data_IF_865533298143
#
_entry.id   IF_865533298143
#
_cell.length_a   1.000
_cell.length_b   1.000
_cell.length_c   1.000
_cell.angle_alpha   90.00
_cell.angle_beta   90.00
_cell.angle_gamma   90.00
#
_symmetry.space_group_name_H-M   'P 1'
#
loop_
_entity.id
_entity.type
_entity.pdbx_description
1 polymer ?
#
# COMPACT_ATOMS: atom_id res chain seq x y z
N UNK A 1 4.21 1.37 8.68
CA UNK A 1 3.14 1.99 8.58
C UNK A 1 2.32 1.89 8.28
N UNK A 2 1.09 2.60 9.26
CA UNK A 2 -0.07 2.26 9.47
C UNK A 2 -0.97 3.38 8.42
N UNK A 3 -2.17 3.14 7.79
CA UNK A 3 -3.16 4.26 7.66
C UNK A 3 -3.08 5.89 8.26
N UNK A 4 -3.60 6.32 7.52
CA UNK A 4 -3.96 7.98 7.66
C UNK A 4 -4.40 8.47 7.18
N UNK A 5 -5.11 10.12 7.26
CA UNK A 5 -5.78 10.91 6.26
C UNK A 5 -5.18 11.65 5.81
N UNK A 6 -3.55 11.90 5.92
CA UNK A 6 -2.72 12.64 5.26
C UNK A 6 -2.45 12.46 3.99
N UNK A 7 -2.14 13.22 3.00
CA UNK A 7 -1.49 12.87 1.77
C UNK A 7 -0.22 12.50 2.48
N UNK A 8 0.42 11.17 1.66
CA UNK A 8 1.84 11.05 1.76
C UNK A 8 2.83 11.95 1.69
N UNK A 9 2.76 12.93 0.85
CA UNK A 9 4.05 13.77 0.65
C UNK A 9 3.46 15.21 1.18
N UNK A 10 3.00 15.36 2.01
CA UNK A 10 2.52 16.80 2.78
C UNK A 10 3.26 16.91 3.95
N UNK A 11 4.67 17.15 3.07
CA UNK A 11 5.88 17.55 4.48
C UNK A 11 5.86 18.63 5.13
N UNK A 12 5.54 19.37 4.50
CA UNK A 12 5.30 20.96 4.76
C UNK A 12 4.10 20.93 6.29
N UNK A 13 3.17 20.12 5.91
CA UNK A 13 1.72 20.19 7.09
C UNK A 13 2.20 19.02 8.24
N UNK A 14 3.11 18.22 7.88
CA UNK A 14 2.89 16.65 9.06
C UNK A 14 4.31 16.62 8.47
N UNK A 15 5.57 16.83 9.26
CA UNK A 15 7.15 16.86 8.96
C UNK A 15 7.35 15.10 9.43
N UNK A 16 6.49 15.12 10.28
CA UNK A 16 6.54 12.99 10.48
C UNK A 16 6.92 12.30 9.77
N UNK A 17 6.04 12.69 8.24
CA UNK A 17 6.09 12.14 7.01
C UNK A 17 7.29 11.79 6.28
N UNK A 18 8.03 13.00 6.28
CA UNK A 18 9.39 12.63 5.56
C UNK A 18 10.24 11.95 6.85
N UNK A 19 10.68 12.05 7.93
CA UNK A 19 10.69 10.74 8.98
C UNK A 19 10.52 9.33 8.39
N UNK A 20 9.37 8.86 8.50
CA UNK A 20 9.21 8.00 8.09
C UNK A 20 9.54 7.23 6.70
N UNK A 21 9.29 8.26 5.34
CA UNK A 21 9.67 7.96 4.40
C UNK A 21 11.16 7.63 4.55
N UNK A 22 12.02 8.18 5.22
CA UNK A 22 13.59 8.03 5.45
C UNK A 22 14.01 6.87 6.37
N UNK A 23 12.59 6.33 7.15
CA UNK A 23 12.92 5.11 7.84
C UNK A 23 12.97 3.92 7.08
N UNK A 24 11.67 3.97 5.82
CA UNK A 24 11.04 3.63 4.69
C UNK A 24 12.58 3.25 3.86
N UNK A 25 13.32 3.83 3.09
CA UNK A 25 14.34 3.85 2.93
C UNK A 25 15.75 3.26 3.24
N UNK A 26 15.77 3.22 4.46
CA UNK A 26 16.88 2.84 5.87
C UNK A 26 16.27 1.26 5.79
N UNK A 27 15.44 0.97 5.93
CA UNK A 27 14.65 -0.59 6.39
C UNK A 27 14.98 -1.33 5.07
N UNK A 28 14.52 -0.81 3.61
CA UNK A 28 14.84 -1.32 2.73
C UNK A 28 16.45 -1.79 2.21
N UNK A 29 17.35 -0.54 2.23
CA UNK A 29 18.72 -0.75 2.65
C UNK A 29 19.42 -1.51 3.24
N UNK A 30 19.00 -1.72 4.14
CA UNK A 30 19.67 -2.40 5.03
C UNK A 30 18.57 -3.85 5.68
N UNK A 31 17.97 -4.14 4.29
CA UNK A 31 16.94 -5.75 4.30
C UNK A 31 16.25 -5.61 5.62
N UNK A 32 15.91 -4.66 6.34
CA UNK A 32 15.25 -5.16 7.42
C UNK A 32 13.17 -5.09 6.96
N UNK A 33 12.49 -5.95 7.49
CA UNK A 33 10.96 -6.02 6.69
C UNK A 33 10.68 -4.85 7.33
N UNK A 34 9.79 -3.88 6.42
CA UNK A 34 8.70 -3.38 6.54
C UNK A 34 7.67 -3.57 6.11
N UNK A 35 6.26 -3.13 6.46
CA UNK A 35 5.14 -3.31 5.80
C UNK A 35 4.21 -1.81 6.05
N UNK A 36 3.73 -1.35 4.90
CA UNK A 36 2.97 -0.26 4.85
C UNK A 36 1.67 -0.48 4.17
N UNK A 37 0.53 -0.08 4.99
CA UNK A 37 -0.93 -0.07 4.93
C UNK A 37 -1.59 1.10 4.63
N UNK A 38 -2.44 1.59 3.63
CA UNK A 38 -3.11 2.38 2.98
C UNK A 38 -2.40 4.14 2.66
N UNK A 39 -2.18 4.61 3.84
CA UNK A 39 -1.36 5.95 3.79
C UNK A 39 0.00 5.31 3.60
N UNK A 40 0.61 4.12 4.76
CA UNK A 40 1.81 3.48 4.84
C UNK A 40 2.31 2.78 3.61
N UNK A 41 1.57 2.28 2.47
CA UNK A 41 2.00 1.56 1.27
C UNK A 41 2.35 3.26 0.10
N UNK A 42 1.49 4.36 0.41
CA UNK A 42 1.71 5.25 -0.27
C UNK A 42 3.30 6.03 0.02
N UNK A 43 3.40 5.92 1.71
CA UNK A 43 4.89 6.60 2.06
C UNK A 43 6.04 5.80 1.52
N UNK A 44 6.11 4.32 1.52
CA UNK A 44 6.92 3.37 1.52
C UNK A 44 7.25 3.60 -0.26
N UNK A 45 5.95 3.42 -1.08
CA UNK A 45 6.27 3.54 -2.43
C UNK A 45 7.07 4.69 -3.00
N UNK A 46 6.37 5.78 -2.36
CA UNK A 46 7.31 7.09 -2.49
C UNK A 46 8.65 7.77 -2.30
N UNK A 47 8.68 7.17 -1.16
CA UNK A 47 9.79 6.99 -0.55
C UNK A 47 11.21 6.43 -1.45
N UNK A 48 10.98 5.35 -2.30
CA UNK A 48 11.28 4.36 -2.94
C UNK A 48 11.40 5.16 -4.92
N UNK A 49 10.78 6.10 -5.08
CA UNK A 49 10.72 6.72 -5.98
C UNK A 49 9.66 6.37 -7.08
N UNK A 50 8.76 6.18 -6.51
CA UNK A 50 7.28 6.25 -7.09
C UNK A 50 6.35 7.41 -7.19
N UNK A 51 5.69 7.67 -8.26
CA UNK A 51 4.78 9.04 -8.29
C UNK A 51 3.27 8.80 -7.37
N UNK A 52 3.21 9.64 -6.76
CA UNK A 52 2.02 9.78 -6.32
C UNK A 52 1.19 10.78 -7.05
N UNK A 53 -0.26 10.12 -7.07
CA UNK A 53 -1.40 11.13 -7.79
C UNK A 53 -2.72 10.93 -7.27
N UNK A 54 -3.81 11.32 -8.01
CA UNK A 54 -5.19 11.79 -7.80
C UNK A 54 -5.61 10.32 -8.40
N UNK A 55 -6.23 9.62 -7.84
CA UNK A 55 -6.83 8.49 -8.63
C UNK A 55 -8.04 9.01 -9.37
N UNK A 56 -8.50 8.17 -10.77
CA UNK A 56 -9.56 8.67 -11.16
C UNK A 56 -11.04 8.40 -10.55
N UNK A 57 -11.14 7.72 -9.74
CA UNK A 57 -12.01 7.95 -8.81
C UNK A 57 -11.77 7.05 -6.79
N UNK A 58 -12.33 7.74 -5.72
CA UNK A 58 -12.21 7.37 -4.80
C UNK A 58 -12.29 5.52 -4.70
N UNK A 59 -11.58 4.92 -4.26
CA UNK A 59 -12.40 3.80 -3.71
C UNK A 59 -12.49 3.60 -2.40
N UNK A 60 -13.66 3.35 -1.94
CA UNK A 60 -14.37 3.47 -0.91
C UNK A 60 -15.29 1.55 -0.57
N UNK A 61 -14.98 1.21 0.47
CA UNK A 61 -15.99 0.15 0.61
C UNK A 61 -14.92 -1.04 0.31
N UNK A 62 -16.27 -2.32 0.30
CA UNK A 62 -15.75 -3.67 0.19
C UNK A 62 -16.00 -3.97 -1.06
N UNK A 63 -15.10 -4.60 -1.69
CA UNK A 63 -14.68 -4.75 -3.49
C UNK A 63 -13.43 -5.49 -3.67
N UNK A 64 -13.58 -6.14 -4.84
CA UNK A 64 -12.42 -7.60 -4.94
C UNK A 64 -10.82 -7.07 -4.98
N UNK A 65 -10.01 -7.13 -5.24
CA UNK A 65 -8.61 -7.12 -5.34
C UNK A 65 -8.30 -8.40 -5.95
N UNK A 66 -7.58 -8.10 -7.29
CA UNK A 66 -7.10 -9.08 -8.18
C UNK A 66 -5.50 -9.55 -7.46
N UNK A 67 -5.30 -11.24 -7.53
CA UNK A 67 -3.79 -11.41 -7.29
C UNK A 67 -3.22 -11.31 -8.66
N UNK A 68 -1.87 -10.53 -8.61
CA UNK A 68 -1.75 -10.74 -9.72
C UNK A 68 -0.34 -11.56 -9.60
N UNK A 69 0.26 -12.06 -9.34
CA UNK A 69 1.52 -12.96 -8.84
C UNK A 69 1.39 -14.02 -7.04
N UNK A 70 1.76 -14.78 -7.41
CA UNK A 70 1.64 -15.53 -6.27
C UNK A 70 2.94 -15.54 -5.24
N UNK A 71 3.38 -14.51 -5.05
CA UNK A 71 4.91 -14.19 -4.42
C UNK A 71 4.23 -14.30 -2.80
N UNK A 72 5.00 -14.63 -2.16
CA UNK A 72 5.12 -14.00 -0.62
C UNK A 72 4.07 -14.91 0.00
N UNK A 73 3.32 -13.34 0.98
CA UNK A 73 2.55 -13.20 1.56
C UNK A 73 0.81 -13.84 0.73
N UNK A 74 1.11 -13.11 -0.80
CA UNK A 74 0.43 -13.62 -1.53
C UNK A 74 -0.25 -15.04 -1.93
N UNK A 75 0.93 -15.90 -1.57
CA UNK A 75 0.87 -17.29 -2.57
C UNK A 75 -0.22 -18.02 -2.05
N UNK A 76 -0.86 -17.80 -0.48
CA UNK A 76 -1.94 -18.81 0.08
C UNK A 76 -3.44 -18.22 -0.36
N UNK A 77 -3.46 -17.24 -1.11
CA UNK A 77 -4.75 -16.39 -1.16
C UNK A 77 -5.42 -16.88 -2.49
N UNK A 78 -6.69 -16.49 -2.89
CA UNK A 78 -7.30 -16.93 -3.66
C UNK A 78 -6.75 -16.01 -4.99
N UNK A 79 -7.26 -16.17 -6.27
CA UNK A 79 -7.01 -15.07 -7.51
C UNK A 79 -7.71 -13.50 -6.99
N UNK A 80 -8.79 -13.85 -6.38
CA UNK A 80 -9.65 -12.76 -6.11
C UNK A 80 -10.38 -13.05 -4.16
N UNK A 81 -10.06 -11.82 -4.04
CA UNK A 81 -10.06 -11.46 -2.47
C UNK A 81 -11.13 -10.26 -2.17
N UNK A 82 -12.09 -10.20 -1.26
CA UNK A 82 -12.83 -9.06 -0.99
C UNK A 82 -12.22 -8.48 -0.01
N UNK A 83 -11.84 -6.79 -0.15
CA UNK A 83 -11.34 -6.04 0.83
C UNK A 83 -11.64 -5.26 1.14
N UNK A 84 -11.36 -4.35 2.31
CA UNK A 84 -11.69 -2.80 2.32
C UNK A 84 -10.48 -2.20 1.90
N UNK A 85 -11.36 -0.75 0.77
CA UNK A 85 -10.89 -0.25 0.12
C UNK A 85 -11.43 1.41 0.92
N UNK A 86 -10.21 2.19 1.23
CA UNK A 86 -10.41 3.61 1.53
C UNK A 86 -9.31 4.53 1.29
N UNK A 87 -9.09 4.63 0.10
CA UNK A 87 -8.06 5.83 -0.38
C UNK A 87 -8.87 6.38 -1.78
N UNK A 88 -7.99 7.59 -2.64
CA UNK A 88 -8.38 8.26 -3.01
C UNK A 88 -6.97 8.82 -4.29
N UNK A 89 -6.15 9.16 -3.89
CA UNK A 89 -4.45 8.78 -3.64
C UNK A 89 -4.08 7.71 -4.01
N UNK A 90 -3.27 7.47 -5.42
CA UNK A 90 -2.60 5.94 -5.65
C UNK A 90 -1.29 6.60 -6.42
N UNK A 91 -0.58 5.20 -6.08
CA UNK A 91 1.14 5.69 -6.43
C UNK A 91 1.16 4.58 -7.33
N UNK A 92 2.44 4.38 -8.26
CA UNK A 92 3.06 3.80 -9.54
C UNK A 92 3.82 2.61 -8.31
N UNK A 93 3.79 1.61 -9.14
CA UNK A 93 4.96 0.41 -8.95
C UNK A 93 6.22 1.19 -9.20
N UNK A 94 7.45 1.21 -8.02
CA UNK A 94 8.63 1.36 -7.72
C UNK A 94 9.17 0.47 -8.52
N UNK A 95 10.56 1.51 -9.03
CA UNK A 95 11.30 0.43 -10.15
C UNK A 95 11.73 -0.53 -9.36
N UNK A 96 11.85 -1.80 -9.65
CA UNK A 96 12.10 -2.99 -9.50
C UNK A 96 11.25 -3.70 -8.43
N UNK A 97 9.87 -3.14 -8.40
CA UNK A 97 8.82 -3.46 -7.44
C UNK A 97 7.96 -4.64 -8.40
N UNK A 98 7.58 -5.43 -7.60
CA UNK A 98 7.04 -6.60 -8.00
C UNK A 98 5.28 -6.31 -7.59
N UNK A 99 4.68 -6.32 -8.65
CA UNK A 99 3.25 -6.23 -8.59
C UNK A 99 2.40 -7.79 -7.68
N UNK A 100 1.87 -7.15 -7.03
CA UNK A 100 0.88 -8.45 -5.78
C UNK A 100 -0.44 -8.43 -6.36
N UNK A 101 -0.77 -7.21 -6.28
CA UNK A 101 -2.34 -7.21 -6.53
C UNK A 101 -2.82 -5.64 -7.22
N UNK A 102 -4.05 -5.91 -8.02
CA UNK A 102 -4.46 -4.66 -8.54
C UNK A 102 -6.05 -4.73 -8.02
N UNK A 103 -6.64 -3.48 -8.73
CA UNK A 103 -8.15 -3.86 -8.64
C UNK A 103 -8.54 -3.19 -10.11
N UNK A 104 -9.51 -2.65 -10.61
CA UNK A 104 -10.42 -2.53 -11.61
C UNK A 104 -9.93 -0.79 -11.62
N UNK A 105 -10.17 -0.36 -10.88
CA UNK A 105 -9.30 0.78 -10.60
C UNK A 105 -7.93 1.81 -10.42
N UNK A 106 -7.41 1.06 -9.40
CA UNK A 106 -6.10 0.84 -9.31
C UNK A 106 -5.53 -0.29 -9.40
N UNK A 107 -3.85 0.10 -9.94
CA UNK A 107 -2.95 -0.66 -10.85
C UNK A 107 -2.39 -1.41 -9.90
N UNK A 108 -1.61 -0.53 -8.99
CA UNK A 108 -1.15 -1.00 -7.54
C UNK A 108 -1.76 -0.86 -6.40
N UNK A 109 -2.23 -2.32 -5.92
CA UNK A 109 -3.21 -2.60 -4.73
C UNK A 109 -1.93 -3.02 -3.90
N UNK A 110 -0.96 -3.80 -4.18
CA UNK A 110 -0.13 -4.14 -3.31
C UNK A 110 1.80 -4.40 -4.11
N UNK A 111 2.82 -4.39 -3.50
CA UNK A 111 3.92 -4.53 -4.41
C UNK A 111 4.54 -4.88 -3.15
N UNK A 112 5.95 -5.64 -3.62
CA UNK A 112 7.04 -6.18 -2.50
C UNK A 112 8.37 -5.38 -3.31
N UNK A 113 9.02 -4.51 -2.38
CA UNK A 113 10.32 -4.19 -3.23
C UNK A 113 11.08 -4.73 -2.12
N UNK A 114 12.35 -5.92 -2.44
CA UNK A 114 13.19 -6.26 -1.23
C UNK A 114 12.27 -6.60 -0.14
N UNK A 115 12.61 -6.14 1.04
CA UNK A 115 11.98 -6.11 2.46
C UNK A 115 10.83 -5.74 2.49
N UNK A 116 10.43 -4.55 1.46
CA UNK A 116 9.27 -4.11 1.71
C UNK A 116 7.94 -4.66 1.38
N UNK A 117 6.30 -4.59 2.14
CA UNK A 117 5.57 -4.52 1.63
C UNK A 117 4.58 -3.49 1.29
N UNK A 118 3.74 -3.51 0.64
CA UNK A 118 2.99 -2.16 0.42
C UNK A 118 1.55 -3.01 0.15
N UNK A 119 0.69 -2.07 0.92
CA UNK A 119 -1.23 -2.78 0.77
C UNK A 119 -1.78 -1.64 0.76
N UNK A 120 -2.24 -0.98 -0.36
CA UNK A 120 -3.50 0.25 -0.30
C UNK A 120 -4.93 -0.50 0.20
N UNK A 121 -5.23 -1.24 0.57
CA UNK A 121 -6.02 -1.79 1.37
C UNK A 121 -5.80 -2.20 2.43
N UNK A 122 -7.38 -2.54 3.60
CA UNK A 122 -7.36 -2.95 4.63
C UNK A 122 -7.44 -4.06 5.03
N UNK A 123 -6.74 -4.64 5.43
CA UNK A 123 -7.12 -6.08 6.29
C UNK A 123 -7.49 -6.08 7.51
N UNK A 124 -7.09 -5.45 8.75
CA UNK A 124 -7.69 -5.20 9.65
C UNK A 124 -9.05 -5.23 10.04
N UNK A 125 -10.14 -5.16 8.94
CA UNK A 125 -11.31 -4.66 9.21
C UNK A 125 -11.89 -6.04 8.25
N UNK A 126 -12.85 -6.57 8.89
CA UNK A 126 -13.55 -7.63 8.30
C UNK A 126 -14.91 -6.63 7.45
N UNK A 127 -15.92 -7.76 6.69
CA UNK A 127 -16.94 -7.16 6.50
C UNK A 127 -18.15 -6.70 7.24
N UNK A 128 -17.92 -7.37 8.32
CA UNK A 128 -19.20 -7.68 9.55
C UNK A 128 -18.51 -5.93 10.26
N UNK A 129 -17.56 -4.97 9.97
CA UNK A 129 -17.51 -3.87 10.44
C UNK A 129 -16.66 -4.44 11.60
N UNK A 130 -16.25 -5.34 11.68
CA UNK A 130 -15.15 -5.43 13.04
C UNK A 130 -13.47 -6.11 12.14
N UNK A 131 -12.70 -5.51 13.73
CA UNK A 131 -11.16 -5.75 13.12
C UNK A 131 -10.95 -7.11 13.18
N UNK A 132 -9.90 -7.38 12.62
CA UNK A 132 -9.82 -8.89 12.01
C UNK A 132 -9.09 -9.35 13.04
N UNK A 133 -9.63 -10.39 13.70
CA UNK A 133 -8.68 -11.34 14.83
C UNK A 133 -7.50 -12.01 14.80
#
# INVERSE_FOLDING_TARGET
>A
IMGGPMGALDYDKYPGLKAEAKLARAAVASGKPILGVCLGHQIIATALGAQLRKGDAPEIGFAPIKRVDKHDFFSMWDKQLTVLHWHNDVVGLPAEGQLLSRSSSTKVQAFRLGSALGMQFHLEVCAAGRMAG
#
